data_IF_111623697795
#
_entry.id   IF_111623697795
#
_cell.length_a   1.000
_cell.length_b   1.000
_cell.length_c   1.000
_cell.angle_alpha   90.00
_cell.angle_beta   90.00
_cell.angle_gamma   90.00
#
_symmetry.space_group_name_H-M   'P 1'
#
loop_
_entity.id
_entity.type
_entity.pdbx_description
1 polymer ?
#
# COMPACT_ATOMS: atom_id res chain seq x y z
N UNK A 1 -8.04 23.61 -19.65
CA UNK A 1 -9.02 23.02 -18.80
C UNK A 1 -8.56 22.21 -17.67
N UNK A 2 -9.38 22.75 -16.51
CA UNK A 2 -8.86 21.43 -15.28
C UNK A 2 -9.69 20.40 -15.24
N UNK A 3 -9.08 19.40 -15.14
CA UNK A 3 -10.37 18.24 -15.54
C UNK A 3 -10.49 17.91 -13.70
N UNK A 4 -11.38 18.07 -13.44
CA UNK A 4 -12.31 17.85 -12.00
C UNK A 4 -12.05 16.23 -11.81
N UNK A 5 -11.94 15.98 -10.29
CA UNK A 5 -11.90 14.36 -9.96
C UNK A 5 -12.61 14.17 -9.16
N UNK A 6 -13.15 12.97 -9.06
CA UNK A 6 -13.95 12.74 -7.71
C UNK A 6 -13.16 12.75 -6.55
N UNK A 7 -13.38 13.51 -5.20
CA UNK A 7 -12.53 13.00 -4.26
C UNK A 7 -13.50 12.13 -3.10
N UNK A 8 -12.63 11.33 -3.14
CA UNK A 8 -12.75 10.02 -1.76
C UNK A 8 -12.22 10.67 -0.64
N UNK A 9 -13.18 9.76 0.83
CA UNK A 9 -12.60 9.48 1.64
C UNK A 9 -11.28 9.22 1.95
N UNK A 10 -10.35 9.84 2.78
CA UNK A 10 -9.05 9.44 2.98
C UNK A 10 -9.46 7.89 3.61
N UNK A 11 -7.81 6.92 3.66
CA UNK A 11 -7.70 5.64 4.18
C UNK A 11 -8.12 5.73 5.44
N UNK A 12 -7.56 6.64 6.61
CA UNK A 12 -8.40 5.98 7.85
C UNK A 12 -9.89 5.85 7.73
N UNK A 13 -10.58 7.10 6.93
CA UNK A 13 -11.90 6.98 7.13
C UNK A 13 -12.55 6.02 6.08
N UNK A 14 -11.74 5.55 5.66
CA UNK A 14 -12.20 4.29 4.69
C UNK A 14 -12.12 2.84 5.76
N UNK A 15 -11.24 3.12 6.43
CA UNK A 15 -11.48 2.09 7.55
C UNK A 15 -11.88 1.64 8.57
N UNK A 16 -12.19 3.02 8.96
CA UNK A 16 -13.59 3.17 10.10
C UNK A 16 -14.45 2.42 10.15
N UNK A 17 -14.72 2.21 8.64
CA UNK A 17 -16.13 1.53 7.99
C UNK A 17 -15.91 -0.14 7.95
N UNK A 18 -14.86 -0.70 8.34
CA UNK A 18 -14.69 -1.76 8.21
C UNK A 18 -15.56 -2.75 7.49
N UNK A 19 -15.37 -1.98 6.11
CA UNK A 19 -16.39 -2.62 5.00
C UNK A 19 -15.53 -2.84 4.02
N UNK A 20 -15.36 -3.80 3.94
CA UNK A 20 -14.90 -4.56 2.81
C UNK A 20 -15.51 -4.55 1.36
N UNK A 21 -16.75 -4.58 1.05
CA UNK A 21 -17.64 -4.65 -0.24
C UNK A 21 -17.35 -3.06 -0.81
N UNK A 22 -17.81 -1.80 0.48
CA UNK A 22 -17.32 -0.62 0.03
C UNK A 22 -16.02 -0.49 -0.50
N UNK A 23 -14.81 -0.87 0.05
CA UNK A 23 -13.70 -0.54 -0.76
C UNK A 23 -13.22 -0.81 -1.80
N UNK A 24 -14.03 -2.32 -2.24
CA UNK A 24 -14.28 -2.23 -3.91
C UNK A 24 -15.06 -1.92 -4.29
N UNK A 25 -15.87 -1.10 -4.08
CA UNK A 25 -16.74 -0.47 -5.45
C UNK A 25 -15.74 1.35 -4.74
N UNK A 26 -15.16 1.25 -4.03
CA UNK A 26 -14.57 2.47 -4.09
C UNK A 26 -13.29 2.59 -5.03
N UNK A 27 -12.82 0.83 -5.16
CA UNK A 27 -11.59 0.93 -6.15
C UNK A 27 -12.19 0.53 -7.77
N UNK A 28 -13.53 0.40 -8.40
CA UNK A 28 -14.26 0.23 -9.23
C UNK A 28 -14.13 1.94 -9.73
N UNK A 29 -14.67 2.67 -8.29
CA UNK A 29 -15.21 4.05 -8.79
C UNK A 29 -14.13 4.73 -9.29
N UNK A 30 -12.75 4.34 -8.50
CA UNK A 30 -11.52 5.28 -8.89
C UNK A 30 -11.07 4.59 -9.92
N UNK A 31 -11.67 3.27 -10.70
CA UNK A 31 -10.63 3.20 -12.18
C UNK A 31 -10.96 3.82 -13.16
N UNK A 32 -12.81 3.90 -12.99
CA UNK A 32 -13.75 5.09 -13.72
C UNK A 32 -12.93 6.26 -13.99
N UNK A 33 -12.25 6.70 -12.69
CA UNK A 33 -11.73 8.30 -12.87
C UNK A 33 -10.56 8.09 -13.28
N UNK A 34 -9.72 7.06 -13.55
CA UNK A 34 -8.40 6.65 -13.91
C UNK A 34 -8.47 6.39 -15.16
N UNK A 35 -9.12 6.12 -16.13
CA UNK A 35 -9.56 5.67 -17.01
C UNK A 35 -10.23 7.31 -18.03
N UNK A 36 -11.17 8.00 -17.43
CA UNK A 36 -11.45 9.12 -18.17
C UNK A 36 -10.51 9.65 -18.05
N UNK A 37 -9.13 9.51 -17.43
CA UNK A 37 -7.85 10.49 -17.63
C UNK A 37 -6.96 10.17 -18.68
N UNK A 38 -6.99 8.77 -19.08
CA UNK A 38 -6.35 8.40 -20.24
C UNK A 38 -5.10 7.40 -19.19
N UNK A 39 -4.80 7.19 -17.82
CA UNK A 39 -3.95 6.91 -16.93
C UNK A 39 -4.36 5.16 -16.74
N UNK A 40 -3.57 4.58 -16.46
CA UNK A 40 -3.28 2.85 -16.64
C UNK A 40 -3.02 2.54 -15.18
N UNK A 41 -2.36 3.13 -14.51
CA UNK A 41 -2.37 2.60 -13.21
C UNK A 41 -2.44 4.01 -12.33
N UNK A 42 -2.99 3.24 -11.22
CA UNK A 42 -3.10 4.45 -10.09
C UNK A 42 -2.41 3.98 -8.74
N UNK A 43 -1.68 5.39 -8.27
CA UNK A 43 -0.43 5.02 -7.08
C UNK A 43 -1.06 4.79 -5.90
N UNK A 44 -1.77 3.59 -5.75
CA UNK A 44 -2.36 3.17 -4.19
C UNK A 44 -2.60 2.10 -4.63
N UNK A 45 -3.19 1.33 -3.23
CA UNK A 45 -3.36 2.13 -1.97
C UNK A 45 -1.86 2.11 -0.98
N UNK A 46 -2.11 3.34 -0.05
CA UNK A 46 -1.29 3.21 0.67
C UNK A 46 -1.75 1.94 2.03
N UNK A 47 -0.98 1.24 2.53
CA UNK A 47 -0.69 0.32 3.74
C UNK A 47 0.24 0.47 4.64
N UNK A 48 1.03 1.48 4.94
CA UNK A 48 2.35 2.09 5.72
C UNK A 48 1.35 1.89 7.25
N UNK A 49 1.93 1.02 8.06
CA UNK A 49 1.28 1.22 9.40
C UNK A 49 1.43 1.98 10.33
N UNK A 50 -0.14 2.39 11.42
CA UNK A 50 -0.05 3.48 11.92
C UNK A 50 0.97 3.63 13.24
N UNK A 51 2.32 3.30 13.20
CA UNK A 51 3.26 2.86 13.92
C UNK A 51 3.46 3.72 15.14
N UNK A 52 2.76 5.04 15.18
CA UNK A 52 3.13 6.14 15.55
C UNK A 52 1.60 7.41 15.12
N UNK A 53 0.61 8.00 16.49
CA UNK A 53 -0.34 8.67 15.72
C UNK A 53 0.23 9.88 15.31
N UNK A 54 1.21 10.64 15.33
CA UNK A 54 1.74 11.61 14.64
C UNK A 54 2.39 11.33 13.51
N UNK A 55 2.26 10.21 12.76
CA UNK A 55 2.64 9.31 11.37
C UNK A 55 2.08 11.16 10.80
N UNK A 56 2.54 11.72 9.82
CA UNK A 56 1.98 12.76 9.18
C UNK A 56 1.15 12.65 7.62
N UNK A 57 1.42 11.15 7.43
CA UNK A 57 0.46 10.46 6.06
C UNK A 57 -0.22 9.16 7.03
N UNK A 58 -0.46 9.10 8.13
CA UNK A 58 -1.49 8.31 8.33
C UNK A 58 -2.55 7.85 8.15
N UNK A 59 -3.36 9.61 7.64
CA UNK A 59 -4.55 9.69 6.86
C UNK A 59 -4.81 9.04 5.83
N UNK A 60 -4.06 8.82 5.07
CA UNK A 60 -4.14 8.03 3.50
C UNK A 60 -3.66 6.61 3.72
N UNK A 61 -3.46 6.31 5.24
CA UNK A 61 -3.07 4.74 4.93
C UNK A 61 -4.49 4.27 6.04
N UNK A 62 -4.48 2.85 6.30
CA UNK A 62 -5.71 2.14 7.19
C UNK A 62 -5.67 1.96 8.50
N UNK A 63 -4.89 1.69 9.13
CA UNK A 63 -4.77 0.85 10.38
C UNK A 63 -3.43 1.07 11.42
N UNK A 64 -3.17 0.82 12.30
CA UNK A 64 -2.67 0.48 13.16
C UNK A 64 -2.74 -1.41 13.57
N UNK A 65 -3.66 -1.98 12.76
CA UNK A 65 -3.70 -3.21 12.37
C UNK A 65 -3.40 -3.99 11.25
N UNK A 66 -2.55 -5.03 11.13
CA UNK A 66 -1.69 -5.53 9.56
C UNK A 66 -3.15 -6.37 9.27
N UNK A 67 -3.43 -7.02 9.78
CA UNK A 67 -4.93 -7.63 9.19
C UNK A 67 -5.81 -6.69 8.68
N UNK A 68 -6.18 -6.19 9.05
CA UNK A 68 -7.18 -4.96 8.86
C UNK A 68 -6.86 -4.34 7.37
N UNK A 69 -5.82 -3.84 7.54
CA UNK A 69 -5.19 -3.09 6.92
C UNK A 69 -4.75 -4.13 5.33
N UNK A 70 -4.37 -5.38 5.53
CA UNK A 70 -4.17 -6.08 4.77
C UNK A 70 -5.30 -6.61 3.65
N UNK A 71 -6.45 -6.72 4.59
CA UNK A 71 -7.75 -7.51 3.51
C UNK A 71 -8.52 -6.05 3.18
N UNK A 72 -8.24 -4.82 3.33
CA UNK A 72 -9.08 -3.52 3.11
C UNK A 72 -8.34 -3.25 2.01
N UNK A 73 -7.10 -3.17 1.65
CA UNK A 73 -6.41 -3.19 0.50
C UNK A 73 -6.78 -3.67 -0.32
N UNK A 74 -6.73 -5.39 -0.28
CA UNK A 74 -6.75 -6.25 -0.81
C UNK A 74 -8.65 -6.39 -1.94
N UNK A 75 -9.59 -5.85 -1.17
CA UNK A 75 -10.81 -5.47 -1.85
C UNK A 75 -10.47 -3.86 -2.74
N UNK A 76 -9.57 -3.14 -2.52
CA UNK A 76 -9.68 -1.90 -3.04
C UNK A 76 -8.73 -2.40 -4.42
N UNK A 77 -7.77 -2.95 -4.47
CA UNK A 77 -6.74 -3.89 -5.51
C UNK A 77 -7.66 -4.28 -6.43
N UNK A 78 -8.45 -5.38 -5.84
CA UNK A 78 -9.43 -6.09 -6.63
C UNK A 78 -10.39 -5.23 -7.29
N UNK A 79 -11.04 -4.62 -6.79
CA UNK A 79 -11.72 -3.07 -7.32
C UNK A 79 -11.26 -2.21 -8.69
N UNK A 80 -9.78 -2.21 -8.55
CA UNK A 80 -9.35 -1.53 -9.58
C UNK A 80 -8.80 -2.35 -10.36
N UNK A 81 -8.01 -3.54 -10.55
CA UNK A 81 -7.62 -4.29 -11.39
C UNK A 81 -9.17 -4.96 -12.34
N UNK A 82 -10.39 -5.21 -11.48
CA UNK A 82 -11.17 -5.86 -12.64
C UNK A 82 -11.50 -4.74 -13.51
N UNK A 83 -11.67 -3.72 -13.19
CA UNK A 83 -11.65 -2.72 -14.39
C UNK A 83 -10.50 -2.31 -15.10
N UNK A 84 -9.64 -3.09 -14.92
CA UNK A 84 -8.43 -3.15 -16.24
C UNK A 84 -7.42 -1.76 -15.60
N UNK A 85 -7.43 -1.11 -14.80
CA UNK A 85 -6.83 -0.64 -13.95
C UNK A 85 -5.47 -0.96 -13.06
N UNK A 86 -4.08 -0.92 -13.23
CA UNK A 86 -3.00 -1.30 -12.23
C UNK A 86 -3.34 -0.31 -10.75
N UNK A 87 -3.40 -1.29 -9.66
CA UNK A 87 -3.01 -0.74 -8.26
C UNK A 87 -1.53 -0.92 -8.17
N UNK A 88 -1.23 0.11 -7.41
CA UNK A 88 0.39 0.07 -6.77
C UNK A 88 0.15 0.25 -5.28
N UNK A 89 0.53 -0.93 -4.44
CA UNK A 89 0.63 -0.74 -3.54
C UNK A 89 1.86 -0.48 -2.87
N UNK A 90 1.50 0.26 -1.54
CA UNK A 90 3.02 1.48 -1.47
C UNK A 90 2.58 1.60 0.26
N UNK A 91 3.54 2.00 1.07
CA UNK A 91 5.48 1.99 0.45
C UNK A 91 6.22 0.96 0.87
N UNK A 92 6.74 -0.01 -0.02
CA UNK A 92 7.17 -0.83 0.60
C UNK A 92 8.85 -0.80 0.85
N UNK A 93 9.12 -0.94 2.50
CA UNK A 93 8.37 -1.30 3.64
C UNK A 93 8.79 -0.15 4.06
N UNK A 94 8.39 0.49 5.75
CA UNK A 94 8.89 0.59 6.63
C UNK A 94 8.80 2.55 6.41
N UNK A 95 8.26 2.78 5.97
CA UNK A 95 7.78 4.17 5.97
C UNK A 95 6.85 4.35 6.66
N UNK A 96 6.63 4.93 8.13
CA UNK A 96 6.05 4.84 8.92
C UNK A 96 6.50 6.34 9.40
N UNK A 97 7.06 7.08 9.36
CA UNK A 97 7.37 8.55 9.50
C UNK A 97 7.71 9.49 8.60
N UNK A 98 7.28 10.91 8.12
CA UNK A 98 8.02 11.64 7.55
C UNK A 98 9.17 12.63 7.32
N UNK A 99 9.52 12.49 9.06
CA UNK A 99 10.77 13.04 8.81
C UNK A 99 12.06 12.46 8.52
N UNK A 100 12.78 12.99 7.95
CA UNK A 100 13.83 12.33 7.36
C UNK A 100 13.53 10.87 6.38
N UNK A 101 12.33 11.30 5.69
CA UNK A 101 12.05 9.91 5.50
C UNK A 101 12.86 9.41 4.28
N UNK A 102 13.69 10.01 3.90
CA UNK A 102 14.76 9.83 2.69
C UNK A 102 16.01 9.56 2.80
N UNK A 103 16.59 9.27 4.20
CA UNK A 103 16.93 9.30 5.12
C UNK A 103 17.87 8.63 6.10
N UNK A 104 16.59 8.40 6.60
CA UNK A 104 16.44 7.33 8.09
C UNK A 104 16.65 6.40 7.66
N UNK A 105 17.02 5.15 8.90
CA UNK A 105 17.61 3.57 9.16
C UNK A 105 16.08 3.53 9.84
N UNK A 106 15.18 2.84 9.34
CA UNK A 106 14.41 1.70 9.80
C UNK A 106 14.57 0.25 10.67
N UNK A 107 15.61 1.02 11.44
CA UNK A 107 15.94 -0.89 12.61
C UNK A 107 14.89 -1.45 12.57
N UNK A 108 14.67 -2.48 12.06
CA UNK A 108 13.42 -3.59 12.07
C UNK A 108 14.04 -4.79 12.81
N UNK A 109 13.47 -5.44 13.66
CA UNK A 109 13.88 -7.09 13.50
C UNK A 109 12.75 -7.73 12.49
N UNK A 110 13.38 -8.85 12.34
CA UNK A 110 12.45 -10.11 11.37
C UNK A 110 11.45 -10.26 11.95
N UNK A 111 11.07 -10.64 13.14
CA UNK A 111 9.62 -11.03 13.61
C UNK A 111 8.66 -9.70 13.57
N UNK A 112 8.98 -8.23 13.61
CA UNK A 112 7.87 -7.18 13.64
C UNK A 112 8.00 -6.80 12.17
N UNK A 113 9.17 -7.36 11.36
CA UNK A 113 9.35 -6.69 9.41
C UNK A 113 8.06 -7.93 9.32
N UNK A 114 7.97 -8.95 9.53
CA UNK A 114 7.21 -9.98 9.10
C UNK A 114 5.82 -9.87 9.58
N UNK A 115 5.13 -9.51 10.95
CA UNK A 115 3.90 -9.91 11.80
C UNK A 115 3.64 -8.39 11.70
N UNK A 116 4.35 -6.99 11.56
CA UNK A 116 3.48 -6.00 11.55
C UNK A 116 3.64 -5.36 9.87
N UNK A 117 5.04 -5.07 9.76
CA UNK A 117 5.20 -3.75 8.65
C UNK A 117 5.01 -5.22 6.81
N UNK A 118 5.58 -6.37 7.23
CA UNK A 118 5.28 -6.51 5.32
C UNK A 118 3.69 -7.50 5.62
N UNK A 119 3.30 -7.86 6.68
CA UNK A 119 2.14 -8.28 7.10
C UNK A 119 0.86 -7.65 5.85
N UNK A 120 0.45 -6.80 5.83
CA UNK A 120 -0.68 -6.07 4.85
C UNK A 120 -0.22 -6.29 3.56
N UNK A 121 0.95 -5.91 2.74
CA UNK A 121 1.69 -6.31 1.75
C UNK A 121 1.48 -8.01 1.36
N UNK A 122 1.82 -8.93 1.91
CA UNK A 122 1.38 -10.38 1.93
C UNK A 122 0.61 -10.33 1.58
N UNK A 123 -0.89 -9.94 2.51
CA UNK A 123 -2.51 -10.80 2.23
C UNK A 123 -2.77 -9.97 1.05
N UNK A 124 -2.22 -8.84 0.51
CA UNK A 124 -2.84 -7.89 -0.79
C UNK A 124 -2.10 -8.88 -1.82
N UNK A 125 -0.62 -9.08 -1.69
CA UNK A 125 0.13 -10.02 -2.68
C UNK A 125 -0.94 -11.20 -3.06
N UNK A 126 -1.10 -11.76 -2.25
CA UNK A 126 -1.75 -13.40 -1.78
C UNK A 126 -3.07 -13.42 -2.73
N UNK A 127 -4.11 -12.29 -1.85
CA UNK A 127 -5.62 -12.15 -2.10
C UNK A 127 -6.03 -11.71 -3.38
N UNK A 128 -5.16 -10.22 -3.81
CA UNK A 128 -5.52 -9.47 -5.08
C UNK A 128 -4.66 -9.19 -5.99
N UNK A 129 -3.34 -9.62 -5.60
CA UNK A 129 -2.08 -9.79 -6.59
C UNK A 129 -2.15 -8.13 -7.36
N UNK A 130 -1.56 -7.43 -6.52
CA UNK A 130 -1.50 -6.16 -7.16
C UNK A 130 -0.41 -5.79 -8.56
N UNK A 131 -0.79 -5.18 -9.27
CA UNK A 131 0.06 -5.39 -10.96
C UNK A 131 1.49 -4.74 -10.45
N UNK A 132 1.55 -3.63 -9.39
CA UNK A 132 2.35 -3.27 -9.02
C UNK A 132 2.78 -2.61 -7.42
N UNK A 133 3.66 -2.56 -7.28
CA UNK A 133 4.57 -2.50 -5.45
C UNK A 133 5.65 -1.24 -6.23
N UNK A 134 5.11 -0.20 -5.08
CA UNK A 134 6.06 1.00 -5.13
C UNK A 134 7.65 1.44 -3.48
N UNK A 135 8.59 0.97 -4.38
CA UNK A 135 9.35 1.08 -3.09
C UNK A 135 9.00 2.24 -1.86
N UNK A 136 9.60 2.18 -0.43
CA UNK A 136 9.54 3.24 0.25
C UNK A 136 10.78 4.02 -0.23
N UNK A 137 10.87 5.52 0.45
CA UNK A 137 12.40 6.32 0.48
C UNK A 137 13.33 6.22 1.40
N UNK A 138 12.94 5.17 3.06
CA UNK A 138 13.86 4.98 4.16
C UNK A 138 14.67 4.05 3.71
N UNK A 139 15.92 3.91 4.34
CA UNK A 139 16.54 2.51 4.75
C UNK A 139 15.71 1.24 5.43
N UNK A 140 15.70 0.42 5.15
CA UNK A 140 15.39 -0.71 6.14
C UNK A 140 16.77 -1.42 6.47
N UNK A 141 17.53 -1.68 8.29
CA UNK A 141 18.12 -2.56 7.99
C UNK A 141 19.42 -1.76 7.26
N UNK A 142 20.02 -0.90 6.86
CA UNK A 142 21.04 0.09 6.38
C UNK A 142 21.13 -0.21 4.81
N UNK A 143 19.98 -0.32 4.73
CA UNK A 143 20.20 -0.27 3.26
C UNK A 143 18.61 0.30 2.54
N UNK A 144 18.70 1.27 1.53
CA UNK A 144 17.59 1.96 0.92
C UNK A 144 16.33 0.84 0.59
N UNK A 145 15.24 0.92 0.95
CA UNK A 145 14.14 0.00 -0.03
C UNK A 145 13.49 -0.63 -1.18
N UNK A 146 14.31 0.38 -2.01
CA UNK A 146 14.47 0.46 -3.74
C UNK A 146 15.32 -0.67 -3.74
N UNK A 147 16.80 -1.13 -3.43
CA UNK A 147 17.59 -2.29 -3.22
C UNK A 147 17.80 -2.45 -2.14
N UNK A 148 16.68 -2.85 -1.52
CA UNK A 148 17.14 -3.99 -0.69
C UNK A 148 16.63 -5.06 -1.00
N UNK A 149 17.44 -6.07 -1.45
CA UNK A 149 17.61 -7.42 -1.59
C UNK A 149 16.84 -8.53 -0.29
N UNK A 150 16.92 -8.35 0.34
CA UNK A 150 16.39 -9.35 1.25
C UNK A 150 14.26 -9.11 1.14
N UNK A 151 13.80 -7.52 1.07
CA UNK A 151 12.77 -7.47 1.24
C UNK A 151 12.01 -7.34 -0.49
N UNK A 152 12.84 -7.07 -1.61
CA UNK A 152 12.66 -7.24 -3.31
C UNK A 152 12.53 -8.21 -3.83
N UNK A 153 13.78 -8.78 -2.76
CA UNK A 153 13.81 -10.31 -3.93
C UNK A 153 13.41 -11.58 -3.28
N UNK A 154 14.35 -11.50 -1.82
CA UNK A 154 13.96 -12.88 -1.52
C UNK A 154 12.78 -13.06 -0.32
N UNK A 155 12.50 -11.77 -0.12
CA UNK A 155 10.74 -11.99 0.09
C UNK A 155 9.69 -12.05 -0.73
N UNK A 156 9.31 -10.73 -1.27
CA UNK A 156 8.29 -9.99 -2.38
C UNK A 156 8.60 -11.41 -3.36
N UNK A 157 9.31 -11.59 -4.07
CA UNK A 157 9.21 -12.37 -5.57
C UNK A 157 9.61 -13.57 -4.85
N UNK A 158 10.76 -14.05 -3.78
CA UNK A 158 11.14 -15.71 -3.75
C UNK A 158 10.16 -16.38 -3.00
N UNK A 159 9.66 -15.71 -2.01
CA UNK A 159 8.71 -16.41 -0.79
C UNK A 159 7.17 -16.43 -1.21
N UNK A 160 6.91 -15.12 -1.66
CA UNK A 160 5.29 -14.47 -2.21
C UNK A 160 5.40 -15.12 -3.34
N UNK A 161 6.09 -15.14 -4.07
CA UNK A 161 5.95 -15.21 -5.83
C UNK A 161 5.32 -14.47 -6.30
N UNK A 162 5.72 -12.99 -6.11
CA UNK A 162 5.16 -11.91 -6.80
C UNK A 162 5.59 -12.02 -7.80
N UNK A 163 4.80 -11.65 -9.07
CA UNK A 163 5.03 -11.57 -10.95
C UNK A 163 4.62 -10.31 -11.19
N UNK A 164 4.62 -9.33 -10.50
CA UNK A 164 4.51 -8.25 -11.14
C UNK A 164 5.87 -7.21 -11.45
#
# INVERSE_FOLDING_TARGET
MTKQAALFPCGISLAATWNAELLFEVGQHLAHEVKARSAHILLGPTVCMHRHPLGGRNFESYSEDPLLTGKLAAQYIRGLQQEGVAATIKHFVGNEQETHRLTIDSLVQERPLREIYLKPFEIAVREANPWAVMSSYNLVNGVHADMNTHTLRDILRGEWNYDG
#
